data_IF_379741212261
#
_entry.id   IF_379741212261
#
_cell.length_a   1.000
_cell.length_b   1.000
_cell.length_c   1.000
_cell.angle_alpha   90.00
_cell.angle_beta   90.00
_cell.angle_gamma   90.00
#
_symmetry.space_group_name_H-M   'P 1'
#
loop_
_entity.id
_entity.type
_entity.pdbx_description
1 polymer ?
#
# COMPACT_ATOMS: atom_id res chain seq x y z
N UNK A 1 63.37 -26.47 -18.96
CA UNK A 1 63.46 -25.53 -19.77
C UNK A 1 62.04 -24.67 -20.02
N UNK A 2 61.60 -23.21 -19.68
CA UNK A 2 60.92 -22.89 -20.61
C UNK A 2 59.38 -22.80 -20.57
N UNK A 3 58.57 -23.15 -20.36
CA UNK A 3 57.18 -23.04 -20.16
C UNK A 3 55.89 -23.68 -19.10
N UNK A 4 56.36 -23.21 -17.90
CA UNK A 4 55.40 -24.16 -17.07
C UNK A 4 55.63 -23.20 -15.48
N UNK A 5 56.25 -22.29 -15.68
CA UNK A 5 56.05 -21.60 -14.47
C UNK A 5 55.62 -19.79 -14.36
N UNK A 6 54.73 -19.44 -15.60
CA UNK A 6 54.56 -18.31 -16.45
C UNK A 6 52.93 -18.20 -15.38
N UNK A 7 52.17 -18.94 -14.91
CA UNK A 7 50.59 -19.02 -15.04
C UNK A 7 50.42 -19.23 -13.49
N UNK A 8 51.22 -19.06 -12.68
CA UNK A 8 51.04 -19.11 -10.90
C UNK A 8 51.51 -17.41 -10.29
N UNK A 9 52.07 -16.36 -11.48
CA UNK A 9 52.36 -15.23 -10.39
C UNK A 9 51.02 -14.20 -11.26
N UNK A 10 50.29 -14.57 -11.51
CA UNK A 10 48.92 -13.54 -12.62
C UNK A 10 47.70 -13.67 -11.77
N UNK A 11 47.80 -14.29 -10.82
CA UNK A 11 46.13 -14.99 -9.95
C UNK A 11 46.35 -14.72 -8.22
N UNK A 12 47.70 -13.91 -8.39
CA UNK A 12 48.16 -12.89 -7.32
C UNK A 12 48.06 -11.13 -6.96
N UNK A 13 47.64 -10.90 -7.92
CA UNK A 13 48.05 -9.53 -8.35
C UNK A 13 46.30 -8.73 -8.64
N UNK A 14 45.32 -9.28 -8.19
CA UNK A 14 43.64 -8.75 -9.02
C UNK A 14 42.95 -8.75 -7.27
N UNK A 15 43.75 -8.72 -5.96
CA UNK A 15 43.17 -8.83 -4.90
C UNK A 15 44.01 -8.03 -4.08
N UNK A 16 44.77 -7.33 -4.63
CA UNK A 16 45.45 -6.21 -3.79
C UNK A 16 44.96 -4.76 -4.37
N UNK A 17 43.61 -4.76 -5.27
CA UNK A 17 43.28 -3.34 -5.35
C UNK A 17 42.18 -2.60 -4.96
N UNK A 18 41.58 -3.27 -3.81
CA UNK A 18 40.65 -2.58 -3.24
C UNK A 18 40.96 -2.22 -1.47
N UNK A 19 41.67 -2.39 -0.87
CA UNK A 19 42.24 -1.80 0.12
C UNK A 19 43.81 -0.42 0.57
N UNK A 20 43.11 0.39 -0.25
CA UNK A 20 44.00 1.77 0.01
C UNK A 20 43.10 2.94 -0.20
N UNK A 21 42.17 3.19 0.43
CA UNK A 21 41.46 4.33 0.08
C UNK A 21 41.08 4.96 1.33
N UNK A 22 41.18 4.13 2.81
CA UNK A 22 41.36 4.76 3.74
C UNK A 22 42.59 5.70 4.43
N UNK A 23 41.75 6.64 4.78
CA UNK A 23 43.54 7.75 5.50
C UNK A 23 43.63 8.66 4.77
N UNK A 24 43.36 9.37 4.37
CA UNK A 24 43.73 10.60 3.96
C UNK A 24 42.29 11.90 4.13
N UNK A 25 41.79 12.27 5.55
CA UNK A 25 41.60 13.69 5.41
C UNK A 25 41.06 13.64 7.23
N UNK A 26 42.29 13.94 7.78
CA UNK A 26 42.43 14.94 8.98
C UNK A 26 43.05 16.02 8.48
N UNK A 27 42.20 17.32 8.29
CA UNK A 27 42.41 18.60 8.97
C UNK A 27 42.23 19.72 7.83
N UNK A 28 40.87 20.09 8.12
CA UNK A 28 40.16 21.26 7.49
C UNK A 28 38.99 22.04 9.10
N UNK A 29 39.45 22.22 10.13
CA UNK A 29 38.60 22.33 11.20
C UNK A 29 38.70 24.05 10.98
N UNK A 30 37.51 24.78 11.58
CA UNK A 30 36.88 26.15 11.83
C UNK A 30 36.84 26.87 10.56
N UNK A 31 35.87 26.85 9.86
CA UNK A 31 34.52 27.85 10.68
C UNK A 31 32.96 27.58 10.27
N UNK A 32 32.85 26.26 10.63
CA UNK A 32 30.81 25.79 10.33
C UNK A 32 30.30 24.61 11.16
N UNK A 33 30.75 25.03 12.22
CA UNK A 33 30.50 23.80 13.37
C UNK A 33 29.51 24.14 14.22
N UNK A 34 28.90 25.36 14.34
CA UNK A 34 28.01 25.72 15.68
C UNK A 34 26.54 25.78 15.41
N UNK A 35 26.27 25.61 14.21
CA UNK A 35 24.68 25.67 13.36
C UNK A 35 23.96 23.93 13.90
N UNK A 36 25.31 23.48 12.88
CA UNK A 36 24.85 22.00 12.76
C UNK A 36 24.89 21.13 13.85
N UNK A 37 25.79 21.00 15.12
CA UNK A 37 25.77 20.66 16.61
C UNK A 37 25.02 21.28 17.05
N UNK A 38 24.13 22.45 17.28
CA UNK A 38 23.45 22.58 17.94
C UNK A 38 22.18 22.44 17.71
N UNK A 39 21.43 21.92 16.03
CA UNK A 39 20.31 21.42 15.13
C UNK A 39 20.60 20.17 16.08
N UNK A 40 21.80 18.95 16.08
CA UNK A 40 21.53 18.06 16.28
C UNK A 40 21.39 17.78 18.12
N UNK A 41 21.73 18.61 18.41
CA UNK A 41 21.46 18.65 20.03
C UNK A 41 20.05 19.32 20.62
N UNK A 42 19.69 19.93 19.67
CA UNK A 42 18.15 20.43 20.36
C UNK A 42 17.33 19.04 19.53
N UNK A 43 17.59 18.46 18.30
CA UNK A 43 16.77 17.55 18.31
C UNK A 43 16.66 16.39 18.88
N UNK A 44 17.64 15.90 19.38
CA UNK A 44 17.98 14.69 20.32
C UNK A 44 17.57 15.07 21.42
N UNK A 45 17.29 16.69 22.19
CA UNK A 45 16.74 17.10 23.30
C UNK A 45 15.20 16.66 22.97
N UNK A 46 14.75 17.16 22.01
CA UNK A 46 13.27 17.17 21.99
C UNK A 46 12.86 15.46 21.58
N UNK A 47 13.65 14.30 21.04
CA UNK A 47 13.36 13.03 20.84
C UNK A 47 13.35 12.78 22.48
N UNK A 48 14.25 13.16 23.36
CA UNK A 48 14.44 12.75 24.81
C UNK A 48 12.93 13.18 25.45
N UNK A 49 12.19 14.69 24.98
CA UNK A 49 11.48 14.36 25.95
C UNK A 49 10.06 14.13 25.88
N UNK A 50 9.69 13.94 24.27
CA UNK A 50 8.51 13.28 23.93
C UNK A 50 9.23 11.19 24.38
N UNK A 51 10.31 10.56 24.48
CA UNK A 51 10.02 9.76 24.89
C UNK A 51 10.24 9.76 26.26
N UNK A 52 10.09 10.24 27.16
CA UNK A 52 10.12 10.39 28.22
C UNK A 52 8.56 10.62 28.71
N UNK A 53 8.05 11.30 28.02
CA UNK A 53 6.51 11.30 28.09
C UNK A 53 5.47 9.63 27.98
N UNK A 54 5.99 9.41 27.02
CA UNK A 54 5.75 8.16 26.44
C UNK A 54 5.86 6.95 27.11
N UNK A 55 6.83 7.21 28.08
CA UNK A 55 7.56 6.11 29.13
C UNK A 55 6.78 6.31 30.26
N UNK A 56 6.39 7.18 30.78
CA UNK A 56 6.11 8.01 31.62
C UNK A 56 4.17 7.37 31.55
N UNK A 57 3.77 7.57 30.52
CA UNK A 57 2.14 7.07 30.53
C UNK A 57 1.91 5.70 30.28
N UNK A 58 3.26 4.91 29.92
CA UNK A 58 3.12 3.67 29.69
C UNK A 58 2.68 2.83 27.93
N UNK A 59 2.11 1.87 27.70
CA UNK A 59 1.90 1.09 26.82
C UNK A 59 0.56 0.92 26.89
N UNK A 60 -0.63 0.92 27.58
CA UNK A 60 -1.65 0.92 27.39
C UNK A 60 -2.82 1.90 27.14
N UNK A 61 -3.17 1.60 25.25
CA UNK A 61 -3.73 2.41 24.78
C UNK A 61 -5.24 2.51 25.90
N UNK A 62 -6.23 1.38 26.21
CA UNK A 62 -7.04 1.37 26.85
C UNK A 62 -7.40 2.33 28.05
N UNK A 63 -6.12 2.53 28.45
CA UNK A 63 -5.95 3.34 29.29
C UNK A 63 -5.79 4.99 29.46
N UNK A 64 -5.71 5.65 27.87
CA UNK A 64 -5.35 6.66 27.99
C UNK A 64 -4.03 6.98 27.64
N UNK A 65 -3.11 5.79 27.45
CA UNK A 65 -1.97 6.25 27.32
C UNK A 65 -1.26 7.04 26.22
N UNK A 66 -1.77 6.79 24.84
CA UNK A 66 -2.02 7.10 23.81
C UNK A 66 -2.84 8.36 23.10
N UNK A 67 -3.69 9.01 24.14
CA UNK A 67 -4.10 10.53 24.31
C UNK A 67 -3.94 11.42 23.79
N UNK A 68 -2.70 11.85 24.33
CA UNK A 68 -2.11 13.28 23.99
C UNK A 68 -0.99 12.98 23.13
N UNK A 69 -1.16 11.94 21.83
CA UNK A 69 -0.19 12.25 21.00
C UNK A 69 -0.35 13.28 20.01
N UNK A 70 0.82 14.46 19.82
CA UNK A 70 0.47 15.11 18.48
C UNK A 70 1.67 14.59 17.20
N UNK A 71 1.43 16.35 16.31
CA UNK A 71 2.27 16.64 15.90
C UNK A 71 3.70 16.20 16.01
N UNK A 72 3.96 16.56 16.84
CA UNK A 72 5.73 16.39 17.88
C UNK A 72 5.73 14.93 18.14
N UNK A 73 4.96 14.42 18.27
CA UNK A 73 5.42 12.88 18.66
C UNK A 73 5.76 11.91 17.21
N UNK A 74 5.08 12.53 16.59
CA UNK A 74 5.33 11.98 14.86
C UNK A 74 6.58 12.79 14.17
N UNK A 75 6.87 13.37 14.38
CA UNK A 75 8.00 14.54 14.02
C UNK A 75 9.21 13.54 14.82
N UNK A 76 9.35 13.60 16.08
CA UNK A 76 10.04 12.61 16.99
C UNK A 76 10.49 11.54 16.21
N UNK A 77 9.30 10.34 15.85
CA UNK A 77 9.58 9.42 15.15
C UNK A 77 10.18 9.27 13.82
N UNK A 78 9.83 10.09 13.16
CA UNK A 78 10.55 10.71 11.81
C UNK A 78 11.83 10.66 11.54
N UNK A 79 12.40 11.59 12.48
CA UNK A 79 13.55 12.25 12.73
C UNK A 79 14.58 10.83 13.19
N UNK A 80 13.94 9.35 13.72
CA UNK A 80 14.95 8.45 13.95
C UNK A 80 14.41 7.78 12.88
N UNK A 81 12.83 7.26 12.18
CA UNK A 81 13.19 6.65 11.13
C UNK A 81 14.07 7.10 9.80
N UNK A 82 14.22 8.09 9.83
CA UNK A 82 14.92 8.78 8.78
C UNK A 82 16.44 8.45 9.09
N UNK A 83 16.94 8.86 10.53
CA UNK A 83 18.05 8.37 10.46
C UNK A 83 18.37 6.52 10.36
N UNK A 84 17.53 5.45 10.68
CA UNK A 84 17.55 4.06 10.38
C UNK A 84 17.39 4.22 8.82
N UNK A 85 16.52 4.64 8.15
CA UNK A 85 16.68 4.51 6.46
C UNK A 85 18.17 5.01 5.90
N UNK A 86 18.29 6.02 6.47
CA UNK A 86 19.98 6.35 5.48
C UNK A 86 21.00 5.72 5.95
N UNK A 87 20.81 4.91 7.46
CA UNK A 87 21.52 3.92 7.76
C UNK A 87 21.81 2.40 6.92
N UNK A 88 20.44 2.19 6.12
CA UNK A 88 20.49 1.27 5.63
C UNK A 88 19.97 1.52 4.07
N UNK A 89 20.76 2.82 3.65
CA UNK A 89 21.64 3.64 2.42
C UNK A 89 20.15 3.94 1.35
N UNK A 90 19.36 4.68 2.29
CA UNK A 90 18.63 5.07 1.51
C UNK A 90 18.61 6.46 1.06
N UNK A 91 17.96 7.25 -0.04
CA UNK A 91 18.56 8.19 -0.87
C UNK A 91 17.01 9.07 -0.64
N UNK A 92 17.45 9.95 -0.12
CA UNK A 92 16.15 11.03 -0.44
C UNK A 92 15.89 11.45 -1.35
N UNK A 93 14.98 11.56 -2.01
CA UNK A 93 14.39 11.88 -3.32
C UNK A 93 14.18 13.58 -3.30
N UNK A 94 14.33 14.55 -4.14
CA UNK A 94 13.82 15.78 -4.42
C UNK A 94 12.38 15.80 -4.19
N UNK A 95 12.06 17.47 -3.83
CA UNK A 95 10.52 17.60 -4.10
C UNK A 95 9.71 17.16 -5.33
N UNK A 96 10.14 16.95 -6.28
CA UNK A 96 9.43 16.83 -7.27
C UNK A 96 9.09 15.34 -7.43
N UNK A 97 10.62 14.77 -7.80
CA UNK A 97 10.26 13.12 -7.76
C UNK A 97 9.67 12.38 -6.38
N UNK A 98 9.41 13.06 -5.53
CA UNK A 98 8.85 12.61 -4.14
C UNK A 98 7.38 12.66 -4.24
N UNK A 99 7.06 13.73 -4.68
CA UNK A 99 6.00 14.33 -5.07
C UNK A 99 5.26 13.57 -5.87
N UNK A 100 5.91 13.09 -7.00
CA UNK A 100 5.04 12.71 -8.49
C UNK A 100 5.27 10.78 -8.09
N UNK A 101 5.84 10.26 -7.55
CA UNK A 101 5.59 9.32 -6.77
C UNK A 101 4.35 9.19 -5.76
N UNK A 102 4.18 10.06 -4.87
CA UNK A 102 3.09 9.81 -3.79
C UNK A 102 1.77 10.08 -4.90
N UNK A 103 1.81 10.93 -5.66
CA UNK A 103 0.74 11.47 -6.37
C UNK A 103 0.37 9.72 -7.20
N UNK A 104 1.39 9.55 -7.74
CA UNK A 104 1.73 8.07 -8.50
C UNK A 104 0.61 6.89 -8.03
N UNK A 105 1.55 6.65 -7.00
CA UNK A 105 1.06 5.23 -5.78
C UNK A 105 0.16 5.29 -5.13
N UNK A 106 -0.24 7.03 -4.82
CA UNK A 106 -1.45 6.85 -3.50
C UNK A 106 -2.68 8.03 -4.12
N UNK A 107 -2.58 8.48 -5.27
CA UNK A 107 -3.67 9.24 -5.99
C UNK A 107 -3.29 10.72 -4.66
N UNK A 108 -2.44 11.20 -4.22
CA UNK A 108 -2.43 12.38 -3.58
C UNK A 108 -1.17 13.51 -3.94
N UNK A 109 -1.53 14.58 -4.27
CA UNK A 109 -1.20 15.34 -4.56
C UNK A 109 -0.06 16.55 -2.56
N UNK A 110 1.34 16.30 -3.38
CA UNK A 110 1.69 17.15 -2.13
C UNK A 110 1.69 18.57 -2.36
N UNK A 111 1.15 19.54 -1.39
CA UNK A 111 1.96 21.25 -1.32
C UNK A 111 2.44 21.05 -0.35
N UNK A 112 3.46 21.53 -1.23
CA UNK A 112 4.82 22.13 -0.46
C UNK A 112 4.83 23.53 0.52
N UNK A 113 4.14 24.20 -0.34
CA UNK A 113 3.75 25.50 0.37
C UNK A 113 2.94 25.39 1.95
N UNK A 114 1.99 24.55 1.62
CA UNK A 114 0.93 24.24 2.92
C UNK A 114 1.44 24.22 4.23
N UNK A 115 1.76 25.01 5.43
CA UNK A 115 2.15 24.64 6.49
C UNK A 115 2.08 23.78 7.57
N UNK A 116 1.64 22.82 7.11
CA UNK A 116 1.74 21.36 7.82
C UNK A 116 2.66 20.54 7.40
N UNK A 117 3.27 19.59 8.06
CA UNK A 117 4.47 18.57 7.82
C UNK A 117 4.18 17.62 7.31
N UNK A 118 2.91 17.15 7.46
CA UNK A 118 2.37 15.64 7.07
C UNK A 118 0.99 15.77 6.12
N UNK A 119 1.37 14.71 5.72
CA UNK A 119 -0.28 14.15 4.78
C UNK A 119 -0.76 12.92 5.25
N UNK A 120 -2.02 12.83 5.64
CA UNK A 120 -2.84 11.19 6.17
C UNK A 120 -3.02 10.91 4.53
N UNK A 121 -2.74 9.71 4.69
CA UNK A 121 -3.24 8.50 3.62
C UNK A 121 -4.09 7.70 4.49
N UNK A 122 -5.25 7.74 4.54
CA UNK A 122 -6.18 7.11 5.35
C UNK A 122 -6.21 5.29 4.45
N UNK A 123 -5.68 4.50 4.81
CA UNK A 123 -5.82 2.92 4.08
C UNK A 123 -7.36 2.12 3.84
N UNK A 124 -8.64 3.18 4.96
CA UNK A 124 -9.81 2.68 4.50
C UNK A 124 -10.53 3.58 3.64
N UNK A 125 -10.71 5.03 3.84
CA UNK A 125 -11.18 5.98 2.96
C UNK A 125 -10.48 7.09 2.61
N UNK A 126 -9.49 7.04 1.30
CA UNK A 126 -8.51 7.35 1.05
C UNK A 126 -8.49 8.58 0.51
N UNK A 127 -9.50 9.52 0.43
CA UNK A 127 -10.22 10.87 0.44
C UNK A 127 -10.54 11.41 1.41
N UNK A 128 -10.37 10.78 3.00
CA UNK A 128 -10.17 11.24 4.55
C UNK A 128 -8.74 11.86 4.24
N UNK A 129 -8.53 13.35 4.48
CA UNK A 129 -7.11 14.09 4.73
C UNK A 129 -6.82 14.90 5.46
N UNK A 130 -8.08 14.83 6.37
CA UNK A 130 -8.18 15.49 7.76
C UNK A 130 -6.87 14.51 8.99
N UNK A 131 -5.56 15.70 8.91
CA UNK A 131 -4.81 15.33 10.11
C UNK A 131 -5.35 14.51 11.75
N UNK A 132 -5.32 13.49 11.68
CA UNK A 132 -5.48 12.92 13.15
C UNK A 132 -3.83 12.14 13.53
N UNK A 133 -3.47 12.99 14.73
CA UNK A 133 -1.83 12.26 15.51
C UNK A 133 -2.29 10.95 16.30
N UNK A 134 -2.83 9.91 15.41
CA UNK A 134 -2.96 8.58 16.49
C UNK A 134 -1.99 7.58 16.08
N UNK A 135 -1.58 7.02 17.07
CA UNK A 135 -0.99 6.24 17.10
C UNK A 135 -1.28 4.62 16.22
N UNK A 136 -0.49 3.84 15.55
CA UNK A 136 -0.76 3.08 14.86
C UNK A 136 -1.59 1.98 15.53
N UNK A 137 -2.70 1.54 15.84
CA UNK A 137 -3.62 0.37 15.91
C UNK A 137 -4.47 -0.26 15.03
N UNK A 138 -5.63 -1.20 15.83
CA UNK A 138 -6.27 -2.14 15.02
C UNK A 138 -7.38 -1.10 14.32
N UNK A 139 -7.47 0.51 15.29
CA UNK A 139 -8.21 0.88 14.69
C UNK A 139 -8.42 2.25 13.50
N UNK A 140 -6.67 2.56 14.07
CA UNK A 140 -5.69 3.28 13.20
C UNK A 140 -4.81 3.05 12.55
N UNK A 141 -4.78 2.78 11.43
CA UNK A 141 -3.71 2.48 10.36
C UNK A 141 -3.44 3.13 9.09
N UNK A 142 -3.74 4.46 9.58
CA UNK A 142 -2.98 5.48 8.90
C UNK A 142 -1.50 5.87 8.66
N UNK A 143 -1.24 5.91 7.26
CA UNK A 143 -0.21 6.17 6.75
C UNK A 143 0.08 7.85 6.31
N UNK A 144 1.43 8.22 6.85
CA UNK A 144 1.78 9.52 7.29
C UNK A 144 3.00 9.92 6.07
N UNK A 145 2.44 10.74 4.95
CA UNK A 145 3.75 11.55 4.01
C UNK A 145 4.54 12.52 5.21
N UNK A 146 5.60 12.50 5.44
CA UNK A 146 6.75 13.50 6.08
C UNK A 146 6.98 13.70 4.38
N UNK A 147 6.47 15.29 4.53
CA UNK A 147 7.22 16.31 3.39
C UNK A 147 8.94 17.10 3.58
N UNK A 148 9.06 16.84 5.04
CA UNK A 148 10.65 17.17 5.00
C UNK A 148 11.13 16.42 4.31
N UNK A 149 11.45 14.75 5.00
CA UNK A 149 12.10 13.71 5.08
C UNK A 149 11.83 13.05 3.86
N UNK A 150 10.37 12.91 3.17
CA UNK A 150 10.76 12.39 1.87
C UNK A 150 10.30 11.05 2.35
N UNK A 151 9.73 10.55 3.46
CA UNK A 151 9.32 9.28 3.69
C UNK A 151 7.79 8.93 4.24
N UNK A 152 7.71 7.58 4.04
CA UNK A 152 6.39 7.23 4.42
C UNK A 152 6.23 6.58 5.99
N UNK A 153 5.49 6.91 6.83
CA UNK A 153 5.41 5.97 8.14
C UNK A 153 4.45 5.50 8.84
N UNK A 154 4.26 4.43 9.43
CA UNK A 154 2.95 4.42 10.39
C UNK A 154 3.41 5.15 11.44
N UNK A 155 2.21 5.36 12.26
CA UNK A 155 2.40 6.31 13.36
C UNK A 155 3.20 5.61 14.56
N UNK A 156 4.23 4.74 15.08
CA UNK A 156 4.10 4.08 15.78
C UNK A 156 4.77 4.90 17.31
N UNK A 157 4.61 4.67 18.45
CA UNK A 157 4.83 5.21 19.74
C UNK A 157 6.42 4.53 19.26
N UNK A 158 7.45 5.54 19.96
CA UNK A 158 8.90 5.18 19.92
C UNK A 158 9.85 4.06 20.23
N UNK A 159 8.75 3.56 21.52
CA UNK A 159 9.42 2.63 21.74
C UNK A 159 9.29 1.29 21.43
N UNK A 160 8.26 1.25 20.38
CA UNK A 160 7.76 0.38 19.50
C UNK A 160 9.02 -0.03 18.39
N UNK A 161 9.74 1.28 18.17
CA UNK A 161 10.79 1.24 16.61
C UNK A 161 11.97 0.83 17.66
N UNK A 162 12.88 1.62 18.65
CA UNK A 162 13.91 1.95 19.07
C UNK A 162 14.12 0.75 20.36
N UNK A 163 15.29 0.47 20.49
CA UNK A 163 15.79 -0.17 22.24
C UNK A 163 16.37 1.30 22.92
N UNK A 164 15.29 1.45 23.29
CA UNK A 164 15.43 2.82 24.07
C UNK A 164 15.87 2.43 25.41
N UNK A 165 16.03 1.18 26.24
CA UNK A 165 16.37 1.02 27.14
C UNK A 165 17.92 1.07 26.79
N UNK A 166 18.67 0.90 25.57
CA UNK A 166 20.07 0.46 25.50
C UNK A 166 20.42 1.79 25.36
N UNK A 167 19.69 3.06 24.20
CA UNK A 167 19.78 4.02 23.25
C UNK A 167 19.83 5.15 24.21
N UNK A 168 18.78 5.47 25.10
CA UNK A 168 18.54 6.24 26.60
C UNK A 168 18.49 5.77 28.22
N UNK A 169 19.77 4.74 28.62
CA UNK A 169 20.02 4.46 29.71
C UNK A 169 19.14 4.94 31.01
N UNK A 170 19.02 6.83 30.77
CA UNK A 170 19.16 7.38 32.41
C UNK A 170 17.12 7.74 31.80
N UNK A 171 16.63 7.34 30.87
CA UNK A 171 14.94 7.54 30.54
C UNK A 171 14.53 6.13 31.33
N UNK A 172 15.10 4.92 31.11
CA UNK A 172 14.83 3.88 31.36
C UNK A 172 14.29 3.83 32.86
N UNK A 173 14.75 4.50 34.03
CA UNK A 173 14.40 4.38 35.17
C UNK A 173 12.97 4.92 35.42
N UNK A 174 12.75 5.75 34.29
CA UNK A 174 11.18 6.34 34.67
C UNK A 174 9.72 5.04 34.19
N UNK A 175 10.45 4.20 33.91
CA UNK A 175 9.38 2.81 34.13
C UNK A 175 9.45 1.72 35.50
N UNK A 176 10.81 2.25 36.21
CA UNK A 176 11.13 1.13 37.53
C UNK A 176 10.00 1.22 38.75
N UNK A 177 8.75 2.10 38.86
CA UNK A 177 7.79 1.98 39.43
C UNK A 177 6.29 1.53 38.52
N UNK A 178 5.33 1.32 38.93
CA UNK A 178 4.18 0.89 38.57
C UNK A 178 3.38 1.83 37.89
N UNK A 179 2.39 2.27 37.04
CA UNK A 179 1.36 3.41 36.88
C UNK A 179 0.17 2.32 37.43
N UNK A 180 -0.42 3.20 38.76
CA UNK A 180 -2.03 2.53 38.81
C UNK A 180 -2.39 3.69 38.50
N UNK A 181 -3.82 3.02 38.03
CA UNK A 181 -5.04 3.77 38.08
C UNK A 181 -6.26 3.23 38.47
N UNK A 182 -7.53 4.32 38.46
CA UNK A 182 -8.74 4.01 39.05
C UNK A 182 -9.96 4.04 37.89
N UNK A 183 -10.25 3.00 37.78
CA UNK A 183 -11.08 2.80 37.11
C UNK A 183 -12.19 2.30 37.45
N UNK A 184 -13.38 1.77 36.34
CA UNK A 184 -14.83 1.73 37.13
C UNK A 184 -14.92 -0.26 37.58
N UNK A 185 -13.82 -0.26 37.29
CA UNK A 185 -14.11 -1.68 37.65
C UNK A 185 -12.63 -2.05 38.91
N UNK A 186 -12.31 -0.79 39.04
CA UNK A 186 -11.39 -0.71 40.41
C UNK A 186 -9.98 -0.09 40.14
N UNK A 187 -8.94 -0.61 40.85
CA UNK A 187 -7.32 -0.40 40.26
C UNK A 187 -7.00 -0.91 39.49
N UNK A 188 -6.50 -0.13 38.15
CA UNK A 188 -5.49 -0.80 37.43
C UNK A 188 -4.36 -1.04 37.46
N UNK A 189 -3.42 -1.80 36.57
CA UNK A 189 -2.15 -1.22 36.51
C UNK A 189 -1.90 -1.09 34.99
N UNK A 190 -1.05 -0.17 34.90
CA UNK A 190 -1.15 0.23 33.44
C UNK A 190 0.25 -0.24 32.86
N UNK A 191 0.44 -1.19 31.85
CA UNK A 191 1.29 -1.99 31.06
C UNK A 191 2.57 -0.71 30.70
N UNK A 192 4.19 -1.46 31.24
CA UNK A 192 4.92 -0.40 30.67
C UNK A 192 5.40 -0.71 29.22
N UNK A 193 5.80 -0.40 28.65
CA UNK A 193 7.08 -0.45 27.62
C UNK A 193 7.72 -1.95 27.49
N UNK A 194 8.51 -1.59 28.85
CA UNK A 194 9.77 -2.85 29.16
C UNK A 194 9.30 -4.19 29.16
N UNK A 195 7.74 -4.10 29.89
CA UNK A 195 6.89 -5.32 30.10
C UNK A 195 6.14 -5.59 28.80
N UNK A 196 6.17 -5.26 27.74
CA UNK A 196 5.93 -6.05 26.27
C UNK A 196 6.49 -6.63 26.48
N UNK A 197 5.54 -8.26 25.95
CA UNK A 197 6.05 -9.24 25.02
C UNK A 197 6.60 -9.39 24.12
N UNK A 198 7.97 -9.97 23.88
CA UNK A 198 8.54 -9.71 22.70
C UNK A 198 9.04 -8.61 21.87
N UNK A 199 8.83 -7.39 22.99
CA UNK A 199 9.41 -5.78 22.78
C UNK A 199 9.94 -5.82 21.40
N UNK A 200 11.64 -6.45 21.77
CA UNK A 200 12.91 -6.29 20.58
C UNK A 200 12.51 -6.78 19.63
N UNK A 201 11.48 -8.03 19.49
CA UNK A 201 10.85 -8.81 18.27
C UNK A 201 10.39 -7.91 17.50
N UNK A 202 9.71 -7.02 18.05
CA UNK A 202 8.65 -5.84 17.47
C UNK A 202 9.57 -4.70 17.46
N UNK A 203 10.17 -4.37 17.92
CA UNK A 203 11.55 -4.08 17.41
C UNK A 203 11.81 -3.08 15.81
N UNK A 204 12.72 -4.50 15.72
CA UNK A 204 13.69 -5.49 14.75
C UNK A 204 12.22 -5.35 13.08
N UNK A 205 11.07 -5.76 13.96
CA UNK A 205 10.11 -6.46 12.45
C UNK A 205 9.53 -4.76 12.26
N UNK A 206 9.32 -3.43 12.94
CA UNK A 206 8.59 -1.99 12.62
C UNK A 206 10.05 -1.44 11.89
N UNK A 207 11.22 -2.02 12.16
CA UNK A 207 12.57 -1.06 11.77
C UNK A 207 12.79 -1.51 10.21
N UNK A 208 12.57 -3.05 10.34
CA UNK A 208 12.27 -3.49 8.76
C UNK A 208 11.24 -3.39 7.98
N UNK A 209 9.58 -3.42 8.58
CA UNK A 209 8.80 -2.37 7.89
C UNK A 209 9.34 -1.28 6.96
N UNK A 210 9.39 -0.24 8.01
CA UNK A 210 9.71 1.00 7.91
C UNK A 210 11.22 1.11 6.15
N UNK A 211 11.92 0.31 6.63
CA UNK A 211 13.22 -0.27 5.60
C UNK A 211 12.47 -0.19 4.18
N UNK A 212 12.20 -1.36 4.07
CA UNK A 212 11.82 -2.20 3.25
C UNK A 212 10.04 -1.57 2.40
N UNK A 213 9.67 -0.77 3.11
CA UNK A 213 8.42 0.22 2.12
C UNK A 213 9.18 1.40 1.38
N UNK A 214 9.66 1.92 2.11
CA UNK A 214 10.05 3.34 1.64
C UNK A 214 11.30 2.72 0.82
N UNK A 215 12.48 1.87 0.78
CA UNK A 215 13.39 1.73 -0.45
C UNK A 215 12.66 0.69 -1.69
N UNK A 216 11.50 0.22 -1.29
CA UNK A 216 10.92 -0.19 -2.45
C UNK A 216 10.21 0.97 -3.31
N UNK A 217 9.21 1.70 -2.51
CA UNK A 217 8.55 2.60 -3.38
C UNK A 217 8.98 4.29 -3.35
N UNK A 218 10.72 4.21 -3.08
CA UNK A 218 11.14 5.48 -3.21
C UNK A 218 12.52 5.32 -3.98
N UNK A 219 12.98 4.33 -3.80
CA UNK A 219 14.14 4.06 -4.43
C UNK A 219 14.23 2.90 -5.41
N UNK A 220 13.12 2.38 -5.47
CA UNK A 220 12.74 1.33 -6.42
C UNK A 220 13.78 0.15 -6.11
N UNK A 221 14.27 -0.17 -4.84
CA UNK A 221 14.78 -1.26 -4.37
C UNK A 221 13.79 -2.65 -4.83
N UNK A 222 13.95 -3.33 -5.65
CA UNK A 222 13.28 -4.42 -6.14
C UNK A 222 13.28 -6.05 -5.11
N UNK A 223 14.32 -5.61 -4.37
CA UNK A 223 15.11 -7.14 -3.58
C UNK A 223 14.02 -7.19 -2.38
N UNK A 224 13.43 -6.14 -1.57
CA UNK A 224 12.03 -6.30 -1.10
C UNK A 224 10.52 -6.47 -1.56
N UNK A 225 10.83 -7.18 -2.82
CA UNK A 225 9.14 -7.23 -3.34
C UNK A 225 9.06 -8.85 -2.37
N UNK A 226 10.28 -9.71 -2.50
CA UNK A 226 9.46 -11.28 -1.70
C UNK A 226 9.34 -10.90 -0.24
N UNK A 227 10.23 -10.15 0.39
CA UNK A 227 10.06 -9.42 2.10
C UNK A 227 8.82 -8.77 2.02
N UNK A 228 8.25 -8.00 1.44
CA UNK A 228 6.75 -7.07 1.55
C UNK A 228 6.45 -8.39 1.26
N UNK A 229 5.90 -9.23 0.65
CA UNK A 229 5.17 -10.51 0.26
C UNK A 229 4.40 -10.94 1.01
N UNK A 230 6.24 -11.35 1.55
CA UNK A 230 6.14 -12.38 2.80
C UNK A 230 5.94 -12.19 4.36
N UNK A 231 5.69 -10.85 4.55
CA UNK A 231 6.12 -10.38 5.85
C UNK A 231 5.62 -9.26 5.69
N UNK A 232 4.69 -8.39 4.82
CA UNK A 232 3.98 -7.06 5.16
C UNK A 232 2.69 -7.27 4.32
N UNK A 233 1.80 -8.28 4.24
CA UNK A 233 1.06 -8.97 2.94
C UNK A 233 0.06 -7.95 3.24
N UNK A 234 -0.20 -7.53 4.48
CA UNK A 234 -1.47 -6.52 4.20
C UNK A 234 -1.24 -5.40 3.69
N UNK A 235 -0.08 -4.29 3.83
CA UNK A 235 0.07 -3.51 3.18
C UNK A 235 0.15 -3.63 2.05
N UNK A 236 0.96 -4.45 1.23
CA UNK A 236 0.52 -4.84 0.04
C UNK A 236 -0.72 -5.14 -0.64
N UNK A 237 -1.63 -5.53 0.01
CA UNK A 237 -2.92 -5.88 -0.45
C UNK A 237 -3.60 -4.26 -0.27
N UNK A 238 -3.10 -3.77 0.78
CA UNK A 238 -3.73 -2.06 0.53
C UNK A 238 -3.00 -1.34 -0.55
N UNK A 239 -2.17 -1.54 -1.07
CA UNK A 239 -1.49 -1.02 -2.11
C UNK A 239 -2.56 -1.02 -3.05
N UNK A 240 -2.74 -2.28 -3.30
CA UNK A 240 -3.80 -2.71 -4.53
C UNK A 240 -5.10 -2.20 -4.45
N UNK A 241 -5.84 -2.71 -3.78
CA UNK A 241 -6.72 -2.63 -3.28
C UNK A 241 -7.36 -1.19 -3.17
N UNK A 242 -6.99 -0.46 -2.58
CA UNK A 242 -6.96 0.61 -2.11
C UNK A 242 -6.69 1.69 -3.17
N UNK A 243 -5.43 1.87 -3.25
CA UNK A 243 -4.80 2.39 -4.04
C UNK A 243 -4.53 2.42 -5.68
N UNK A 244 -5.21 0.64 -5.81
CA UNK A 244 -4.75 0.72 -7.56
C UNK A 244 -3.25 0.68 -7.78
N UNK A 245 -2.39 0.44 -7.17
CA UNK A 245 -1.53 0.24 -7.24
C UNK A 245 -1.04 -1.24 -8.64
N UNK A 246 -0.64 -1.47 -9.23
CA UNK A 246 -0.47 -2.83 -10.15
C UNK A 246 0.26 -2.84 -11.13
N UNK A 247 1.34 -2.31 -10.88
CA UNK A 247 2.74 -2.23 -11.87
C UNK A 247 3.60 -3.40 -11.28
N UNK A 248 3.42 -4.19 -9.90
CA UNK A 248 4.14 -5.05 -9.43
C UNK A 248 3.35 -6.26 -9.22
N UNK A 249 3.28 -7.00 -10.71
CA UNK A 249 3.18 -8.54 -10.56
C UNK A 249 2.70 -9.00 -9.36
N UNK A 250 3.90 -9.77 -8.85
CA UNK A 250 3.41 -9.85 -7.43
C UNK A 250 2.98 -9.35 -6.44
N UNK A 251 2.55 -8.47 -6.50
CA UNK A 251 1.74 -7.56 -5.40
C UNK A 251 0.34 -7.87 -5.58
N UNK A 252 -0.11 -7.28 -7.32
CA UNK A 252 -1.27 -7.83 -7.52
C UNK A 252 -1.52 -9.31 -7.78
N UNK A 253 -0.97 -10.63 -8.11
CA UNK A 253 -1.15 -11.75 -8.02
C UNK A 253 -1.88 -11.99 -6.27
N UNK A 254 -0.57 -11.90 -4.97
CA UNK A 254 -0.77 -11.90 -3.97
C UNK A 254 -2.46 -11.04 -3.39
N UNK A 255 -3.14 -9.82 -3.76
CA UNK A 255 -4.60 -8.99 -3.99
C UNK A 255 -5.18 -10.01 -4.31
N UNK A 256 -5.04 -10.40 -5.33
CA UNK A 256 -6.01 -11.29 -6.24
C UNK A 256 -6.28 -12.48 -5.97
N UNK A 257 -5.21 -13.16 -5.58
CA UNK A 257 -5.53 -14.51 -5.19
C UNK A 257 -6.14 -14.19 -3.87
N UNK A 258 -6.05 -13.52 -3.26
CA UNK A 258 -7.16 -13.21 -1.97
C UNK A 258 -8.29 -13.14 -1.96
N UNK A 259 -9.10 -13.18 -3.23
CA UNK A 259 -10.77 -13.23 -3.44
C UNK A 259 -10.89 -14.59 -4.10
N UNK A 260 -9.79 -15.32 -4.82
CA UNK A 260 -10.02 -16.59 -4.98
C UNK A 260 -10.29 -17.45 -3.62
N UNK A 261 -9.19 -17.45 -2.42
CA UNK A 261 -9.13 -18.36 -1.87
C UNK A 261 -10.51 -17.85 -0.62
N UNK A 262 -11.06 -16.96 -0.50
CA UNK A 262 -11.78 -16.19 0.34
C UNK A 262 -13.21 -16.43 0.10
N UNK A 263 -13.72 -16.93 -1.05
CA UNK A 263 -15.04 -16.83 -1.62
C UNK A 263 -15.82 -15.54 -1.51
N UNK A 264 -15.09 -14.40 -1.53
CA UNK A 264 -15.75 -13.59 -1.43
C UNK A 264 -16.65 -12.80 -2.49
N UNK A 265 -17.89 -12.20 -1.93
CA UNK A 265 -18.94 -12.12 -2.30
C UNK A 265 -18.73 -11.24 -4.08
N UNK A 266 -19.90 -11.21 -4.95
CA UNK A 266 -19.64 -10.68 -5.96
C UNK A 266 -19.49 -9.04 -5.90
N UNK A 267 -19.83 -8.72 -4.78
CA UNK A 267 -19.34 -7.31 -4.61
C UNK A 267 -17.92 -6.78 -5.00
N UNK A 268 -17.06 -7.41 -3.80
CA UNK A 268 -16.19 -7.22 -3.66
C UNK A 268 -14.86 -7.16 -4.28
N UNK A 269 -14.96 -7.88 -5.47
CA UNK A 269 -14.34 -7.65 -7.01
C UNK A 269 -14.37 -6.26 -7.61
N UNK A 270 -15.70 -5.86 -8.09
CA UNK A 270 -16.28 -4.50 -8.26
C UNK A 270 -15.88 -3.40 -8.10
N UNK A 271 -15.84 -3.53 -6.04
CA UNK A 271 -15.33 -2.70 -5.35
C UNK A 271 -14.09 -2.09 -5.82
N UNK A 272 -13.53 -2.90 -6.06
CA UNK A 272 -11.68 -2.72 -6.60
C UNK A 272 -11.02 -2.02 -7.48
N UNK A 273 -12.27 -2.43 -8.77
CA UNK A 273 -12.29 -2.46 -9.89
C UNK A 273 -13.30 -1.05 -10.53
N UNK A 274 -14.52 -0.87 -10.19
CA UNK A 274 -15.27 0.67 -10.39
C UNK A 274 -15.22 1.15 -9.00
N UNK A 275 -14.48 2.49 -8.84
CA UNK A 275 -14.26 3.38 -7.89
C UNK A 275 -14.55 4.67 -7.83
N UNK A 276 -15.36 5.12 -6.94
CA UNK A 276 -15.35 6.63 -7.13
C UNK A 276 -13.87 7.32 -6.48
N UNK A 277 -13.50 8.00 -7.30
CA UNK A 277 -12.65 9.45 -6.82
C UNK A 277 -12.98 9.81 -5.62
N UNK A 278 -12.04 10.68 -5.37
CA UNK A 278 -12.50 11.81 -4.11
C UNK A 278 -13.55 13.40 -4.84
N UNK A 279 -13.62 13.09 -6.10
CA UNK A 279 -14.31 14.25 -6.57
C UNK A 279 -15.78 13.30 -7.10
N UNK A 280 -16.35 12.15 -6.85
CA UNK A 280 -16.91 11.59 -6.64
C UNK A 280 -17.54 11.16 -7.85
N UNK A 281 -16.19 10.83 -9.18
CA UNK A 281 -16.38 10.52 -10.33
C UNK A 281 -15.98 9.06 -10.53
N UNK A 282 -16.48 8.63 -11.70
CA UNK A 282 -16.06 6.85 -11.78
C UNK A 282 -14.67 6.97 -12.08
N UNK A 283 -14.00 6.36 -11.53
CA UNK A 283 -12.28 5.97 -11.90
C UNK A 283 -12.53 3.84 -12.06
N UNK A 284 -11.95 3.43 -13.70
CA UNK A 284 -11.73 1.90 -13.81
C UNK A 284 -10.84 2.10 -13.37
N UNK A 285 -10.00 0.58 -12.70
CA UNK A 285 -9.05 0.32 -13.04
C UNK A 285 -8.84 -0.85 -13.83
N UNK A 286 -8.77 -0.44 -15.22
CA UNK A 286 -8.31 -1.12 -16.65
C UNK A 286 -7.15 -2.24 -15.93
N UNK A 287 -6.29 -2.24 -15.21
CA UNK A 287 -5.26 -3.14 -15.51
C UNK A 287 -5.80 -4.51 -14.66
N UNK A 288 -6.52 -4.11 -13.34
CA UNK A 288 -7.46 -5.49 -12.79
C UNK A 288 -8.31 -5.95 -13.83
N UNK A 289 -8.98 -5.42 -14.71
CA UNK A 289 -10.22 -5.72 -15.65
C UNK A 289 -9.06 -7.33 -16.75
N UNK A 290 -7.49 -6.62 -17.20
CA UNK A 290 -6.65 -6.91 -18.39
C UNK A 290 -5.78 -8.30 -17.34
N UNK A 291 -5.68 -8.33 -15.78
CA UNK A 291 -5.29 -8.94 -15.13
C UNK A 291 -6.54 -10.24 -15.17
N UNK A 292 -8.00 -9.77 -14.66
CA UNK A 292 -8.91 -11.06 -15.02
C UNK A 292 -8.61 -11.91 -16.24
N UNK A 293 -8.39 -11.14 -17.42
CA UNK A 293 -8.68 -11.88 -18.49
C UNK A 293 -7.71 -12.48 -19.27
N UNK A 294 -6.24 -11.74 -18.72
CA UNK A 294 -5.27 -12.64 -18.62
C UNK A 294 -4.87 -14.29 -17.81
N UNK A 295 -5.43 -13.94 -17.04
CA UNK A 295 -5.47 -15.29 -15.98
C UNK A 295 -6.66 -16.17 -15.79
N UNK A 296 -7.71 -16.10 -16.89
CA UNK A 296 -8.98 -16.70 -17.15
C UNK A 296 -8.57 -17.72 -18.13
N UNK A 297 -8.97 -19.41 -17.71
CA UNK A 297 -9.22 -20.23 -18.09
C UNK A 297 -9.89 -21.29 -18.60
N UNK A 298 -10.10 -21.95 -19.07
CA UNK A 298 -11.55 -22.69 -19.73
C UNK A 298 -11.24 -23.69 -18.10
N UNK A 299 -10.85 -24.32 -17.17
CA UNK A 299 -11.15 -24.09 -16.32
C UNK A 299 -11.12 -24.15 -14.66
N UNK A 300 -10.59 -22.18 -14.66
CA UNK A 300 -10.73 -21.17 -13.78
C UNK A 300 -10.73 -20.08 -14.08
N UNK A 301 -12.14 -19.10 -14.14
CA UNK A 301 -12.80 -18.51 -14.17
C UNK A 301 -13.53 -17.72 -13.20
N UNK A 302 -13.02 -18.03 -11.70
CA UNK A 302 -13.64 -17.48 -11.01
C UNK A 302 -13.71 -16.05 -10.92
N UNK A 303 -12.47 -15.23 -10.47
CA UNK A 303 -12.70 -14.15 -10.96
C UNK A 303 -12.89 -13.63 -11.89
N UNK A 304 -13.08 -14.05 -12.96
CA UNK A 304 -14.64 -13.38 -14.48
C UNK A 304 -15.95 -13.85 -13.97
N UNK A 305 -16.08 -14.73 -13.09
CA UNK A 305 -17.77 -15.27 -13.05
C UNK A 305 -17.79 -13.91 -11.68
N UNK A 306 -16.80 -13.55 -10.64
CA UNK A 306 -17.21 -12.70 -9.83
C UNK A 306 -17.30 -11.55 -10.38
N UNK A 307 -17.02 -10.97 -11.45
CA UNK A 307 -16.89 -9.99 -12.13
C UNK A 307 -18.40 -9.54 -12.79
N UNK A 308 -18.61 -10.91 -13.64
CA UNK A 308 -20.22 -11.27 -13.98
C UNK A 308 -21.28 -10.55 -12.80
N UNK A 309 -20.73 -11.69 -12.07
CA UNK A 309 -21.90 -11.26 -11.21
C UNK A 309 -22.22 -10.16 -10.28
N UNK A 310 -21.24 -9.04 -10.00
CA UNK A 310 -21.14 -8.15 -10.15
C UNK A 310 -21.81 -6.73 -11.55
N UNK A 311 -21.57 -7.73 -12.10
CA UNK A 311 -22.54 -7.06 -13.54
C UNK A 311 -24.17 -6.95 -13.20
N UNK A 312 -24.06 -8.82 -12.82
CA UNK A 312 -26.09 -8.60 -12.65
C UNK A 312 -26.07 -7.39 -11.36
N UNK A 313 -25.68 -7.50 -10.26
CA UNK A 313 -26.13 -6.42 -9.14
C UNK A 313 -26.20 -4.84 -9.44
N UNK A 314 -25.76 -4.81 -10.77
CA UNK A 314 -25.49 -3.51 -11.13
C UNK A 314 -26.82 -2.44 -11.02
N UNK A 315 -27.88 -3.34 -11.16
CA UNK A 315 -29.48 -2.88 -11.40
C UNK A 315 -29.59 -2.12 -9.57
N UNK A 316 -29.25 -2.76 -8.62
CA UNK A 316 -29.31 -2.25 -7.51
C UNK A 316 -28.27 -2.01 -6.81
N UNK A 317 -27.45 -1.42 -7.61
CA UNK A 317 -26.18 -1.16 -6.90
C UNK A 317 -26.75 1.00 -6.73
N UNK A 318 -26.75 1.56 -5.82
CA UNK A 318 -26.78 2.89 -5.35
C UNK A 318 -25.83 3.66 -5.18
N UNK A 319 -24.32 3.50 -5.50
CA UNK A 319 -23.39 4.02 -5.59
C UNK A 319 -22.57 4.63 -6.82
N UNK A 320 -23.55 3.97 -8.19
CA UNK A 320 -23.19 4.66 -9.91
C UNK A 320 -24.40 4.94 -10.04
N UNK A 321 -24.53 6.18 -10.81
CA UNK A 321 -25.26 7.22 -11.41
C UNK A 321 -25.87 5.87 -12.21
N UNK A 322 -26.71 6.30 -13.31
CA UNK A 322 -27.00 5.28 -14.52
C UNK A 322 -26.32 5.21 -15.24
N UNK A 323 -25.58 6.57 -16.07
CA UNK A 323 -24.87 6.45 -16.94
C UNK A 323 -23.19 5.69 -16.66
N UNK A 324 -22.93 5.85 -15.50
CA UNK A 324 -21.94 5.35 -14.97
C UNK A 324 -21.89 3.46 -14.57
N UNK A 325 -23.58 3.27 -14.53
CA UNK A 325 -23.73 1.65 -14.37
C UNK A 325 -23.40 1.33 -16.12
N UNK A 326 -24.11 2.21 -17.10
CA UNK A 326 -23.81 1.64 -18.61
C UNK A 326 -22.18 1.20 -18.89
N UNK A 327 -21.22 2.44 -18.30
CA UNK A 327 -20.23 2.71 -18.63
C UNK A 327 -19.52 1.35 -18.09
N UNK A 328 -20.04 0.63 -16.56
CA UNK A 328 -19.39 0.09 -15.94
C UNK A 328 -19.76 -1.83 -16.94
N UNK A 329 -20.70 -1.68 -17.14
CA UNK A 329 -21.48 -2.92 -17.84
C UNK A 329 -20.56 -2.68 -19.32
N UNK A 330 -20.23 -2.05 -19.91
CA UNK A 330 -19.44 -1.98 -21.08
C UNK A 330 -18.05 -2.55 -20.66
N UNK A 331 -17.50 -1.70 -19.60
CA UNK A 331 -16.14 -2.31 -19.42
C UNK A 331 -15.69 -4.00 -18.89
N UNK A 332 -17.55 -4.75 -18.26
CA UNK A 332 -17.70 -6.20 -17.72
C UNK A 332 -17.91 -6.83 -19.47
N UNK A 333 -18.27 -6.60 -19.76
CA UNK A 333 -18.97 -6.70 -21.02
C UNK A 333 -17.92 -7.28 -22.10
N UNK A 334 -17.02 -5.95 -22.27
CA UNK A 334 -15.42 -6.06 -22.80
C UNK A 334 -14.78 -7.37 -22.34
N UNK A 335 -14.88 -7.51 -21.23
CA UNK A 335 -13.83 -8.64 -20.37
C UNK A 335 -14.04 -9.61 -20.61
N UNK A 336 -15.74 -10.22 -20.02
CA UNK A 336 -15.85 -11.03 -19.97
C UNK A 336 -17.04 -11.67 -20.81
N UNK A 337 -17.29 -11.36 -21.45
CA UNK A 337 -18.16 -11.85 -23.44
C UNK A 337 -17.36 -12.16 -24.13
N UNK A 338 -15.92 -11.69 -24.30
CA UNK A 338 -15.14 -12.73 -25.60
C UNK A 338 -14.82 -14.29 -24.44
N UNK A 339 -15.02 -14.47 -23.62
CA UNK A 339 -14.85 -16.00 -23.36
C UNK A 339 -15.97 -16.43 -23.35
N UNK A 340 -17.39 -16.26 -23.47
CA UNK A 340 -18.55 -17.10 -23.46
C UNK A 340 -18.40 -17.70 -25.33
N UNK A 341 -17.79 -17.05 -25.86
CA UNK A 341 -17.45 -17.03 -27.63
C UNK A 341 -16.28 -18.70 -27.48
N UNK A 342 -15.40 -18.54 -26.80
CA UNK A 342 -14.52 -19.45 -26.84
C UNK A 342 -15.09 -20.90 -25.94
N UNK A 343 -16.09 -20.63 -24.83
CA UNK A 343 -15.51 -21.46 -23.72
C UNK A 343 -17.11 -22.26 -23.59
N UNK A 344 -18.10 -21.29 -24.12
CA UNK A 344 -19.58 -21.93 -23.87
C UNK A 344 -20.38 -23.04 -24.80
N UNK A 345 -19.74 -23.40 -25.60
CA UNK A 345 -19.94 -24.42 -26.18
C UNK A 345 -18.50 -26.04 -25.85
N UNK A 346 -17.77 -25.85 -24.98
CA UNK A 346 -16.87 -26.68 -24.85
C UNK A 346 -17.09 -27.39 -23.50
N UNK A 347 -17.97 -26.89 -23.06
CA UNK A 347 -18.28 -27.21 -21.32
C UNK A 347 -19.31 -27.86 -21.21
N UNK A 348 -20.04 -28.51 -22.14
CA UNK A 348 -21.52 -28.69 -22.33
C UNK A 348 -22.23 -30.22 -21.35
N UNK A 349 -21.35 -30.12 -20.64
CA UNK A 349 -22.11 -31.42 -19.60
C UNK A 349 -20.91 -30.99 -17.87
N UNK A 350 -20.17 -29.80 -18.17
CA UNK A 350 -19.40 -29.70 -16.57
C UNK A 350 -19.86 -28.05 -16.52
N UNK A 351 -20.81 -27.45 -15.68
CA UNK A 351 -21.19 -26.17 -15.02
C UNK A 351 -20.19 -25.05 -14.63
N UNK A 352 -19.20 -25.26 -15.29
CA UNK A 352 -18.38 -24.07 -15.11
C UNK A 352 -18.77 -22.41 -15.90
N UNK A 353 -19.46 -22.37 -16.71
CA UNK A 353 -19.40 -21.53 -17.58
C UNK A 353 -21.06 -21.20 -17.60
N UNK A 354 -21.32 -20.19 -17.56
CA UNK A 354 -22.76 -19.86 -17.29
C UNK A 354 -23.68 -20.15 -19.10
N UNK A 355 -24.75 -20.51 -19.20
CA UNK A 355 -25.47 -20.29 -20.58
C UNK A 355 -25.64 -18.83 -21.72
N UNK A 356 -25.59 -17.92 -20.84
CA UNK A 356 -25.67 -16.92 -21.42
C UNK A 356 -24.56 -15.93 -20.97
N UNK A 357 -23.82 -14.99 -21.94
CA UNK A 357 -23.05 -13.68 -21.33
C UNK A 357 -23.70 -12.78 -20.02
N UNK A 358 -23.10 -11.97 -19.26
CA UNK A 358 -24.01 -10.82 -18.71
C UNK A 358 -24.27 -9.66 -19.51
N UNK A 359 -23.78 -9.23 -20.97
CA UNK A 359 -24.26 -8.64 -21.76
C UNK A 359 -25.55 -9.11 -22.21
N UNK A 360 -25.68 -9.73 -22.78
CA UNK A 360 -27.03 -10.56 -23.28
C UNK A 360 -28.20 -10.68 -22.19
N UNK A 361 -27.77 -11.14 -20.78
CA UNK A 361 -28.95 -10.92 -19.97
C UNK A 361 -29.13 -9.27 -19.69
N UNK A 362 -28.40 -8.59 -19.43
CA UNK A 362 -28.45 -7.40 -19.16
C UNK A 362 -29.46 -6.14 -20.46
N UNK A 363 -29.38 -6.25 -21.98
CA UNK A 363 -30.00 -6.25 -22.83
C UNK A 363 -30.98 -6.67 -22.76
N UNK A 364 -31.63 -7.87 -22.67
CA UNK A 364 -32.65 -8.52 -22.53
C UNK A 364 -33.27 -7.87 -21.45
N UNK A 365 -32.99 -7.11 -20.51
CA UNK A 365 -33.54 -6.72 -19.44
C UNK A 365 -33.79 -5.22 -19.88
N UNK A 366 -32.61 -4.48 -20.37
CA UNK A 366 -32.78 -3.10 -20.63
C UNK A 366 -32.43 -2.67 -22.30
N UNK A 367 -33.45 -2.63 -23.15
CA UNK A 367 -33.15 -2.32 -24.68
C UNK A 367 -32.07 -1.31 -24.54
N UNK A 368 -31.80 -0.12 -23.56
CA UNK A 368 -31.54 0.99 -24.16
C UNK A 368 -29.50 0.62 -24.67
N UNK A 369 -29.06 -0.22 -23.31
CA UNK A 369 -27.45 -0.58 -23.16
C UNK A 369 -26.88 -0.34 -24.92
N UNK A 370 -27.46 -1.13 -25.66
CA UNK A 370 -26.76 -0.88 -26.97
C UNK A 370 -26.66 0.13 -27.73
N UNK A 371 -27.97 0.73 -28.02
CA UNK A 371 -27.72 2.29 -27.72
C UNK A 371 -26.95 2.91 -27.12
N UNK A 372 -27.10 3.05 -25.88
CA UNK A 372 -26.07 3.98 -25.18
C UNK A 372 -24.57 3.77 -25.20
N UNK A 373 -24.19 2.25 -25.80
CA UNK A 373 -22.74 2.13 -25.76
C UNK A 373 -22.48 2.75 -27.30
N UNK A 374 -23.59 2.13 -28.44
CA UNK A 374 -22.94 3.03 -29.68
C UNK A 374 -22.82 4.35 -29.82
N UNK A 375 -23.86 5.44 -29.04
CA UNK A 375 -23.69 6.91 -28.71
C UNK A 375 -22.48 7.15 -28.13
N UNK A 376 -21.53 6.27 -27.15
CA UNK A 376 -20.45 6.56 -26.70
C UNK A 376 -19.25 5.80 -27.63
N UNK A 377 -19.77 5.49 -28.34
CA UNK A 377 -18.21 4.64 -29.23
C UNK A 377 -18.01 3.54 -29.19
N UNK A 378 -18.27 3.19 -28.32
CA UNK A 378 -18.29 1.46 -27.37
C UNK A 378 -17.66 2.06 -26.55
N UNK A 379 -17.03 3.67 -25.79
CA UNK A 379 -16.59 4.09 -25.22
C UNK A 379 -14.57 3.41 -25.54
N UNK A 380 -14.37 3.19 -27.09
CA UNK A 380 -13.40 2.77 -27.50
C UNK A 380 -12.61 1.29 -27.25
N UNK A 381 -13.68 0.64 -26.86
CA UNK A 381 -13.37 -0.68 -26.28
C UNK A 381 -13.77 -1.80 -27.36
N UNK A 382 -12.68 -2.79 -28.12
CA UNK A 382 -12.95 -3.37 -29.09
C UNK A 382 -13.58 -4.92 -29.20
N UNK A 383 -13.60 -5.01 -27.82
CA UNK A 383 -14.48 -7.10 -28.06
C UNK A 383 -15.54 -6.47 -27.45
N UNK A 384 -16.22 -5.37 -26.57
CA UNK A 384 -17.66 -4.64 -26.48
C UNK A 384 -18.06 -4.54 -28.13
N UNK A 385 -17.65 -4.00 -29.08
CA UNK A 385 -18.68 -3.71 -30.20
C UNK A 385 -18.52 -4.54 -30.65
N UNK A 386 -17.48 -6.18 -30.64
CA UNK A 386 -18.29 -7.55 -31.37
C UNK A 386 -19.34 -7.91 -30.51
N UNK A 387 -18.84 -7.57 -28.85
CA UNK A 387 -19.99 -8.83 -28.41
C UNK A 387 -21.53 -8.02 -28.53
N UNK A 388 -21.45 -6.79 -28.47
CA UNK A 388 -22.84 -6.03 -28.97
C UNK A 388 -23.65 -7.00 -30.09
N UNK A 389 -22.66 -6.20 -30.84
CA UNK A 389 -23.43 -6.51 -32.45
C UNK A 389 -23.90 -8.16 -32.50
N UNK A 390 -23.21 -9.18 -31.94
CA UNK A 390 -23.75 -10.52 -31.75
C UNK A 390 -24.87 -10.55 -30.86
N UNK A 391 -24.91 -9.88 -29.43
CA UNK A 391 -26.00 -9.88 -28.80
C UNK A 391 -27.38 -9.40 -29.81
N UNK A 392 -27.32 -8.35 -30.09
CA UNK A 392 -28.46 -7.90 -30.98
C UNK A 392 -29.13 -8.35 -31.98
N UNK A 393 -27.92 -9.31 -32.69
CA UNK A 393 -28.06 -10.35 -33.53
C UNK A 393 -29.19 -11.40 -33.18
N UNK A 394 -28.68 -12.22 -32.21
CA UNK A 394 -29.53 -13.03 -31.42
C UNK A 394 -30.57 -13.09 -31.01
N UNK A 395 -30.70 -11.31 -30.25
CA UNK A 395 -32.35 -11.24 -29.98
C UNK A 395 -32.83 -11.14 -31.34
N UNK A 396 -33.30 -10.26 -32.05
CA UNK A 396 -33.36 -10.07 -32.99
C UNK A 396 -34.18 -11.09 -33.78
N UNK A 397 -33.28 -12.37 -33.72
CA UNK A 397 -33.67 -13.96 -34.47
C UNK A 397 -34.60 -14.68 -33.32
N UNK A 398 -34.59 -14.40 -31.98
CA UNK A 398 -35.43 -15.19 -31.21
C UNK A 398 -37.15 -14.44 -30.79
N UNK A 399 -36.89 -13.17 -31.93
CA UNK A 399 -37.74 -12.52 -31.43
C UNK A 399 -38.90 -12.92 -32.78
N UNK A 400 -38.95 -13.20 -34.12
CA UNK A 400 -39.14 -13.85 -34.98
C UNK A 400 -40.06 -15.09 -34.62
#
# INVERSE_FOLDING_TARGET
>A
MAKVQRKLVITKILIASCFFCLIQCQQKKQEITNQHANAKNTEKMEINSILAEQLKKGAAEEYGSFSNYSEKDLEALIEIEDSILQSNGYKTLDNNQFGAKIENIFGRKIDYNSNTNFLKLDTYNTCDKELNFLPFSSENQNLYVSKKNKLISYFYPIPLLIDYQKLYPDLKKLEENTIDITTNDGPQHVKRWKDIPNLKEQQKKNAQIIVARNMYLFNENKTYITWLVTQDPIFVKTLVKQFGYTREPKFTDLAMNDYLEKYQTASDIGDIIFVKNCKGELEIRTELLKYIKDHTKSNENRLLTALENFGYALKDNSTFTKDEKYKILAYIGNTVDPFYLDFAGINSGNAIWNAESVLYNSVVSDKNIIPVFQKNNYYGLPDLKESSMRVEGIIEHSSQ
#
